data_IF_233367715390
#
_entry.id   IF_233367715390
#
_cell.length_a   1.000
_cell.length_b   1.000
_cell.length_c   1.000
_cell.angle_alpha   90.00
_cell.angle_beta   90.00
_cell.angle_gamma   90.00
#
_symmetry.space_group_name_H-M   'P 1'
#
loop_
_entity.id
_entity.type
_entity.pdbx_description
1 polymer ?
#
# COMPACT_ATOMS: atom_id res chain seq x y z
N UNK A 1 -9.96 -27.96 -18.17
CA UNK A 1 -8.58 -27.76 -17.78
C UNK A 1 -8.37 -26.65 -17.41
N UNK A 2 -8.63 -25.51 -18.40
CA UNK A 2 -8.25 -24.43 -18.32
C UNK A 2 -8.34 -22.78 -17.32
N UNK A 3 -9.43 -23.36 -16.87
CA UNK A 3 -9.95 -22.46 -16.00
C UNK A 3 -9.53 -22.58 -14.78
N UNK A 4 -9.83 -23.87 -13.62
CA UNK A 4 -8.78 -23.80 -12.98
C UNK A 4 -7.18 -23.16 -12.74
N UNK A 5 -6.93 -23.56 -14.01
CA UNK A 5 -5.45 -22.38 -13.92
C UNK A 5 -5.71 -21.15 -13.77
N UNK A 6 -5.97 -20.58 -14.59
CA UNK A 6 -6.45 -19.17 -14.45
C UNK A 6 -7.39 -18.89 -13.21
N UNK A 7 -7.87 -19.63 -12.25
CA UNK A 7 -8.20 -19.32 -11.14
C UNK A 7 -7.13 -19.14 -10.01
N UNK A 8 -5.95 -19.92 -9.93
CA UNK A 8 -5.00 -20.21 -9.41
C UNK A 8 -4.14 -18.96 -9.84
N UNK A 9 -4.54 -18.57 -10.96
CA UNK A 9 -3.22 -17.35 -11.19
C UNK A 9 -3.57 -16.18 -10.96
N UNK A 10 -5.07 -16.09 -10.89
CA UNK A 10 -5.89 -14.70 -10.30
C UNK A 10 -5.50 -14.59 -9.05
N UNK A 11 -5.68 -15.91 -7.83
CA UNK A 11 -6.07 -15.76 -6.88
C UNK A 11 -4.25 -15.48 -6.14
N UNK A 12 -3.17 -15.87 -6.84
CA UNK A 12 -1.64 -15.69 -6.52
C UNK A 12 -1.65 -14.03 -6.64
N UNK A 13 -1.93 -13.75 -8.22
CA UNK A 13 -1.69 -12.31 -8.73
C UNK A 13 -2.37 -11.54 -7.32
N UNK A 14 -3.51 -11.64 -7.13
CA UNK A 14 -4.25 -10.90 -6.21
C UNK A 14 -3.56 -10.79 -4.45
N UNK A 15 -3.18 -12.17 -4.53
CA UNK A 15 -2.18 -12.07 -2.98
C UNK A 15 -1.22 -11.22 -3.20
N UNK A 16 -0.30 -11.25 -4.35
CA UNK A 16 0.79 -10.78 -4.20
C UNK A 16 0.46 -9.29 -4.28
N UNK A 17 -0.59 -8.73 -5.54
CA UNK A 17 -0.48 -7.40 -5.46
C UNK A 17 -1.18 -6.67 -4.22
N UNK A 18 -1.99 -7.19 -3.01
CA UNK A 18 -1.99 -6.91 -1.94
C UNK A 18 -0.76 -6.74 -1.30
N UNK A 19 0.01 -7.76 -1.43
CA UNK A 19 0.90 -7.85 -0.70
C UNK A 19 2.53 -6.27 -0.69
N UNK A 20 2.47 -6.15 -2.07
CA UNK A 20 3.06 -4.79 -2.59
C UNK A 20 2.12 -3.64 -2.71
N UNK A 21 1.20 -3.66 -2.11
CA UNK A 21 0.30 -2.35 -0.94
C UNK A 21 1.03 -2.05 0.60
N UNK A 22 1.47 -2.99 0.82
CA UNK A 22 2.02 -2.87 2.12
C UNK A 22 3.67 -2.76 1.74
N UNK A 23 4.05 -3.32 1.26
CA UNK A 23 5.73 -3.67 0.74
C UNK A 23 6.29 -3.17 0.04
N UNK A 24 7.24 -2.64 0.13
CA UNK A 24 8.37 -2.24 0.99
C UNK A 24 7.85 -1.50 2.14
N UNK A 25 7.98 -1.64 3.46
CA UNK A 25 7.44 -0.80 4.57
C UNK A 25 8.70 0.49 4.64
N UNK A 26 9.46 0.27 4.29
CA UNK A 26 10.39 1.13 4.51
C UNK A 26 10.85 1.49 2.23
N UNK A 27 11.26 2.47 2.78
CA UNK A 27 11.63 3.21 1.10
C UNK A 27 12.78 2.73 0.71
N UNK A 28 12.81 2.02 -0.28
CA UNK A 28 13.96 1.45 -1.01
C UNK A 28 14.65 2.18 -1.84
N UNK A 29 15.51 2.49 -1.81
CA UNK A 29 16.46 3.54 -3.15
C UNK A 29 16.96 2.25 -4.14
N UNK A 30 16.31 2.30 -5.25
CA UNK A 30 16.75 1.50 -6.59
C UNK A 30 17.64 1.91 -8.01
N UNK A 31 18.82 3.11 -7.40
CA UNK A 31 19.04 4.04 -8.90
C UNK A 31 18.58 5.26 -8.35
N UNK A 32 17.61 5.78 -8.97
CA UNK A 32 17.60 6.99 -9.48
C UNK A 32 15.82 6.72 -8.32
N UNK A 33 15.56 5.58 -8.51
CA UNK A 33 14.04 5.42 -8.01
C UNK A 33 13.83 5.28 -6.69
N UNK A 34 12.86 5.60 -5.56
CA UNK A 34 12.30 5.32 -4.53
C UNK A 34 11.63 4.46 -4.48
N UNK A 35 11.44 2.78 -4.10
CA UNK A 35 10.28 1.90 -4.10
C UNK A 35 9.46 2.47 -2.83
N UNK A 36 8.54 2.48 -2.23
CA UNK A 36 7.80 1.89 -1.33
C UNK A 36 6.28 1.63 -1.23
N UNK A 37 5.77 0.57 -0.36
CA UNK A 37 4.58 0.13 -0.69
C UNK A 37 3.46 1.51 -0.55
N UNK A 38 2.50 1.52 -1.19
CA UNK A 38 1.66 2.49 -1.46
C UNK A 38 0.95 3.24 0.17
N UNK A 39 0.59 1.82 0.42
CA UNK A 39 0.01 2.59 2.12
C UNK A 39 0.60 3.03 3.24
N UNK A 40 2.03 2.78 3.63
CA UNK A 40 2.81 3.19 4.62
C UNK A 40 3.33 4.30 3.82
N UNK A 41 3.37 4.59 2.50
CA UNK A 41 3.89 5.85 1.88
C UNK A 41 3.10 7.62 2.07
N UNK A 42 1.58 7.00 2.86
CA UNK A 42 0.67 7.93 2.80
C UNK A 42 -0.01 7.92 4.36
N UNK A 43 0.45 6.95 5.27
CA UNK A 43 0.09 6.73 6.79
C UNK A 43 0.22 8.65 7.67
N UNK A 44 1.25 8.85 7.43
CA UNK A 44 2.11 9.88 7.82
C UNK A 44 1.10 11.15 7.26
N UNK A 45 0.64 10.97 5.90
CA UNK A 45 -0.02 12.41 5.79
C UNK A 45 -1.93 11.99 6.08
N UNK A 46 -2.17 10.86 5.97
CA UNK A 46 -3.60 10.43 6.86
C UNK A 46 -3.85 11.21 8.27
N UNK A 47 -2.58 10.95 9.00
CA UNK A 47 -2.28 10.87 10.38
C UNK A 47 -2.41 12.43 10.48
N UNK A 48 -1.44 13.51 9.80
CA UNK A 48 -1.47 14.60 9.72
C UNK A 48 -2.64 15.35 9.62
N UNK A 49 -3.76 14.43 8.80
CA UNK A 49 -5.09 15.17 8.03
C UNK A 49 -6.11 14.89 9.29
N UNK A 50 -6.16 14.25 9.59
CA UNK A 50 -6.86 12.99 10.92
C UNK A 50 -6.85 14.14 12.23
N UNK A 51 -5.59 14.17 12.69
CA UNK A 51 -5.40 15.32 13.81
C UNK A 51 -5.89 16.70 12.88
N UNK A 52 -5.45 17.34 12.31
CA UNK A 52 -5.94 18.91 12.13
C UNK A 52 -7.27 18.78 12.43
N UNK A 53 -8.49 17.31 11.47
CA UNK A 53 -9.47 17.96 11.79
C UNK A 53 -9.96 17.58 13.14
N UNK A 54 -9.37 16.27 13.65
CA UNK A 54 -9.72 16.38 15.17
C UNK A 54 -9.26 17.61 16.03
N UNK A 55 -8.45 18.67 16.01
CA UNK A 55 -7.85 19.79 16.67
C UNK A 55 -9.15 20.73 16.40
N UNK A 56 -9.47 20.65 15.23
CA UNK A 56 -10.82 21.77 14.42
C UNK A 56 -11.86 21.61 15.17
N UNK A 57 -12.27 20.17 15.09
CA UNK A 57 -13.42 19.90 16.14
C UNK A 57 -13.21 20.42 17.54
N UNK A 58 -12.62 20.26 18.15
CA UNK A 58 -12.40 20.12 19.80
C UNK A 58 -12.03 21.58 20.07
N UNK A 59 -11.74 22.76 19.71
CA UNK A 59 -11.69 24.40 19.57
C UNK A 59 -12.60 24.71 19.70
#
# INVERSE_FOLDING_TARGET
>A
MYAIAGAIIGYITNVVAVKLLFHPQKPVRIGPFTVQGLIPARIEDIGKRLTNILSKDLT
#
